data_IF_484557039385
#
_entry.id   IF_484557039385
#
_cell.length_a   1.000
_cell.length_b   1.000
_cell.length_c   1.000
_cell.angle_alpha   90.00
_cell.angle_beta   90.00
_cell.angle_gamma   90.00
#
_symmetry.space_group_name_H-M   'P 1'
#
loop_
_entity.id
_entity.type
_entity.pdbx_description
1 polymer ?
#
# COMPACT_ATOMS: atom_id res chain seq x y z
N UNK A 1 -48.56 55.56 -19.49
CA UNK A 1 -47.95 54.60 -18.92
C UNK A 1 -46.46 54.06 -19.07
N UNK A 2 -45.30 54.15 -17.44
CA UNK A 2 -44.31 54.31 -17.75
C UNK A 2 -43.98 52.76 -17.65
N UNK A 3 -43.05 52.00 -17.81
CA UNK A 3 -42.82 50.98 -18.26
C UNK A 3 -41.52 50.82 -17.46
N UNK A 4 -41.27 49.85 -15.93
CA UNK A 4 -40.26 49.82 -15.11
C UNK A 4 -39.27 49.18 -16.13
N UNK A 5 -38.32 50.03 -15.82
CA UNK A 5 -36.76 49.66 -15.61
C UNK A 5 -36.31 48.66 -14.35
N UNK A 6 -36.42 47.53 -14.24
CA UNK A 6 -36.26 46.46 -12.76
C UNK A 6 -35.03 45.67 -13.74
N UNK A 7 -34.46 46.10 -12.96
CA UNK A 7 -33.26 45.21 -12.71
C UNK A 7 -32.60 44.11 -13.39
N UNK A 8 -31.33 44.07 -14.41
CA UNK A 8 -30.33 43.35 -14.84
C UNK A 8 -29.73 42.63 -13.70
N UNK A 9 -30.27 41.71 -12.59
CA UNK A 9 -29.06 41.10 -11.92
C UNK A 9 -27.57 40.52 -12.46
N UNK A 10 -27.01 41.80 -11.95
CA UNK A 10 -26.08 40.76 -12.10
C UNK A 10 -25.02 39.28 -11.44
N UNK A 11 -25.53 38.43 -12.09
CA UNK A 11 -25.00 36.96 -11.45
C UNK A 11 -23.26 37.26 -11.38
N UNK A 12 -22.76 37.59 -10.26
CA UNK A 12 -21.19 37.29 -10.13
C UNK A 12 -21.44 35.92 -9.92
N UNK A 13 -20.78 35.71 -10.94
CA UNK A 13 -20.29 34.64 -10.83
C UNK A 13 -18.97 34.62 -9.96
N UNK A 14 -19.56 34.20 -8.65
CA UNK A 14 -18.70 33.31 -7.60
C UNK A 14 -18.00 32.03 -8.19
N UNK A 15 -16.76 32.51 -8.99
CA UNK A 15 -15.77 31.50 -9.21
C UNK A 15 -15.27 30.97 -7.51
N UNK A 16 -15.77 30.38 -7.03
CA UNK A 16 -15.53 29.56 -5.50
C UNK A 16 -14.32 29.14 -6.61
N UNK A 17 -12.72 29.80 -6.31
CA UNK A 17 -11.49 28.84 -6.47
C UNK A 17 -11.60 28.29 -5.29
N UNK A 18 -12.19 26.75 -5.56
CA UNK A 18 -11.74 25.72 -4.31
C UNK A 18 -9.94 25.66 -4.45
N UNK A 19 -9.78 26.32 -3.39
CA UNK A 19 -8.39 26.10 -3.41
C UNK A 19 -8.28 25.04 -3.15
N UNK A 20 -7.02 24.52 -4.47
CA UNK A 20 -6.33 23.45 -4.21
C UNK A 20 -5.65 23.15 -3.13
N UNK A 21 -6.41 22.34 -1.71
CA UNK A 21 -5.65 22.18 -0.81
C UNK A 21 -4.36 21.47 -1.43
N UNK A 22 -3.07 22.33 -1.15
CA UNK A 22 -1.48 21.88 -1.16
C UNK A 22 -1.99 20.36 -0.65
N UNK A 23 -2.11 19.27 -1.56
CA UNK A 23 -2.20 17.90 -0.82
C UNK A 23 -0.71 17.57 -0.30
N UNK A 24 -1.08 17.71 1.13
CA UNK A 24 0.31 17.25 2.19
C UNK A 24 0.86 16.07 1.07
N UNK A 25 2.25 16.62 1.42
CA UNK A 25 3.01 15.53 0.56
C UNK A 25 3.24 14.07 1.34
N UNK A 26 2.76 12.63 0.56
CA UNK A 26 2.57 11.91 1.14
C UNK A 26 3.75 11.22 2.37
N UNK A 27 3.50 10.93 3.64
CA UNK A 27 4.57 11.46 4.60
C UNK A 27 5.19 9.68 4.52
N UNK A 28 6.20 8.79 4.32
CA UNK A 28 6.34 7.78 4.12
C UNK A 28 7.31 7.39 5.62
N UNK A 29 6.96 6.30 5.71
CA UNK A 29 7.40 5.66 6.62
C UNK A 29 8.88 4.80 7.03
N UNK A 30 9.70 4.81 7.15
CA UNK A 30 10.97 4.11 6.96
C UNK A 30 10.68 2.60 7.29
N UNK A 31 10.13 2.03 7.81
CA UNK A 31 9.54 0.88 8.66
C UNK A 31 8.59 -0.09 8.02
N UNK A 32 8.97 -1.25 7.56
CA UNK A 32 7.88 -2.13 6.94
C UNK A 32 7.14 -3.17 8.75
N UNK A 33 6.26 -3.48 8.36
CA UNK A 33 5.00 -3.10 7.04
C UNK A 33 4.53 -1.95 7.31
N UNK A 34 3.88 -1.22 6.41
CA UNK A 34 2.97 0.16 6.31
C UNK A 34 2.04 0.02 5.58
N UNK A 35 1.73 -0.68 5.06
CA UNK A 35 0.53 -0.99 3.66
C UNK A 35 -0.90 -0.82 5.02
N UNK A 36 -1.26 -1.79 5.41
CA UNK A 36 -2.45 -1.92 6.39
C UNK A 36 -2.13 -1.86 7.86
N UNK A 37 -1.39 -1.69 8.59
CA UNK A 37 -0.92 -1.53 9.93
C UNK A 37 0.79 -1.80 9.54
N UNK A 38 1.40 -0.94 10.82
CA UNK A 38 2.74 -0.78 11.35
C UNK A 38 3.20 -2.15 12.59
N UNK A 39 4.50 -1.91 12.34
CA UNK A 39 4.66 -3.04 13.29
C UNK A 39 4.70 -2.61 14.92
N UNK A 40 4.67 -1.13 15.27
CA UNK A 40 3.98 -1.22 16.71
C UNK A 40 2.58 -1.57 17.25
N UNK A 41 1.55 -1.38 16.10
CA UNK A 41 0.71 -2.46 16.11
C UNK A 41 0.26 -3.73 16.19
N UNK A 42 1.08 -4.28 15.87
CA UNK A 42 1.25 -5.88 16.45
C UNK A 42 0.74 -6.91 17.50
N UNK A 43 1.53 -5.60 18.83
CA UNK A 43 1.17 -5.98 19.78
C UNK A 43 -0.68 -5.81 20.25
N UNK A 44 -1.22 -4.88 19.76
CA UNK A 44 -2.84 -4.46 19.89
C UNK A 44 -3.44 -5.68 19.03
N UNK A 45 -3.08 -5.79 17.57
CA UNK A 45 -3.89 -6.72 16.67
C UNK A 45 -3.80 -7.74 17.38
N UNK A 46 -2.61 -8.55 18.21
CA UNK A 46 -2.45 -9.75 18.47
C UNK A 46 -3.40 -10.28 19.90
N UNK A 47 -3.32 -8.96 20.65
CA UNK A 47 -4.72 -8.75 21.76
C UNK A 47 -6.22 -9.03 21.18
N UNK A 48 -6.52 -8.20 20.25
CA UNK A 48 -7.75 -8.61 19.47
C UNK A 48 -8.08 -9.74 18.87
N UNK A 49 -7.05 -10.57 18.56
CA UNK A 49 -6.84 -11.85 18.07
C UNK A 49 -7.08 -12.89 19.26
N UNK A 50 -6.56 -12.37 20.45
CA UNK A 50 -6.58 -13.47 21.57
C UNK A 50 -8.04 -12.74 22.01
N UNK A 51 -8.96 -12.20 22.02
CA UNK A 51 -10.11 -11.33 22.74
C UNK A 51 -11.24 -11.45 21.37
N UNK A 52 -11.81 -9.93 21.28
CA UNK A 52 -12.66 -9.16 20.97
C UNK A 52 -12.64 -9.88 19.02
N UNK A 53 -11.39 -10.70 18.87
CA UNK A 53 -11.63 -11.52 17.34
C UNK A 53 -11.72 -12.86 17.51
N UNK A 54 -11.46 -13.38 18.61
CA UNK A 54 -11.02 -15.12 18.80
C UNK A 54 -11.29 -15.90 17.71
N UNK A 55 -12.80 -15.79 17.54
CA UNK A 55 -13.57 -16.91 16.65
C UNK A 55 -12.77 -16.88 15.39
N UNK A 56 -12.84 -15.57 15.28
CA UNK A 56 -12.89 -15.43 13.51
C UNK A 56 -11.11 -15.94 13.57
N UNK A 57 -10.11 -15.60 13.83
CA UNK A 57 -9.25 -15.15 14.04
C UNK A 57 -8.60 -16.84 13.69
N UNK A 58 -9.52 -17.37 15.06
CA UNK A 58 -8.87 -18.79 14.85
C UNK A 58 -9.22 -19.77 13.98
N UNK A 59 -10.63 -19.57 13.28
CA UNK A 59 -10.66 -19.91 12.30
C UNK A 59 -9.93 -19.27 10.69
N UNK A 60 -9.80 -18.27 10.73
CA UNK A 60 -8.57 -17.73 9.93
C UNK A 60 -7.55 -18.03 10.13
N UNK A 61 -6.51 -18.50 11.11
CA UNK A 61 -5.70 -19.41 11.48
C UNK A 61 -5.72 -20.73 10.77
N UNK A 62 -6.59 -21.30 11.07
CA UNK A 62 -6.80 -23.00 10.43
C UNK A 62 -6.87 -22.81 9.57
N UNK A 63 -7.84 -22.13 8.24
CA UNK A 63 -7.91 -21.98 6.91
C UNK A 63 -6.83 -21.57 6.14
N UNK A 64 -5.60 -20.75 6.76
CA UNK A 64 -4.75 -20.54 6.37
C UNK A 64 -3.72 -21.66 6.81
N UNK A 65 -3.42 -22.11 7.74
CA UNK A 65 -2.75 -23.38 7.81
C UNK A 65 -2.87 -24.13 6.69
N UNK A 66 -3.88 -24.87 6.37
CA UNK A 66 -4.85 -25.95 5.92
C UNK A 66 -4.18 -25.67 4.45
N UNK A 67 -4.29 -24.30 4.16
CA UNK A 67 -3.99 -23.63 2.21
C UNK A 67 -2.58 -23.70 2.25
N UNK A 68 -1.38 -23.37 3.28
CA UNK A 68 -0.32 -23.43 3.48
C UNK A 68 0.66 -24.78 2.94
N UNK A 69 -0.19 -25.61 3.43
CA UNK A 69 0.45 -27.32 3.26
C UNK A 69 -0.44 -27.39 1.97
N UNK A 70 -1.23 -27.19 1.30
CA UNK A 70 -2.06 -27.41 -0.05
C UNK A 70 -1.16 -26.38 -0.64
N UNK A 71 -0.16 -25.77 -0.23
CA UNK A 71 0.68 -24.16 -1.32
C UNK A 71 -0.43 -23.61 -2.02
N UNK A 72 -1.60 -23.19 -1.42
CA UNK A 72 -2.86 -22.31 -1.80
C UNK A 72 -2.99 -21.27 -1.34
N UNK A 73 -4.15 -20.09 -1.21
CA UNK A 73 -4.41 -19.03 -0.61
C UNK A 73 -3.94 -17.86 -1.21
N UNK A 74 -4.06 -16.81 -0.62
CA UNK A 74 -4.11 -15.52 -0.67
C UNK A 74 -2.49 -15.02 -0.40
N UNK A 75 -1.36 -14.41 -1.17
CA UNK A 75 -0.16 -14.31 -0.71
C UNK A 75 -0.34 -13.39 0.33
N UNK A 76 -1.13 -12.41 0.37
CA UNK A 76 -1.54 -11.11 1.29
C UNK A 76 -2.09 -12.11 2.80
N UNK A 77 -3.03 -12.70 2.34
CA UNK A 77 -3.52 -13.42 4.03
C UNK A 77 -2.23 -14.14 4.38
N UNK A 78 -1.44 -14.72 3.86
CA UNK A 78 -0.36 -15.68 3.79
C UNK A 78 0.87 -14.37 4.90
N UNK A 79 1.16 -14.08 3.61
CA UNK A 79 2.10 -12.88 4.58
C UNK A 79 1.84 -12.11 6.06
N UNK A 80 -0.15 -11.58 5.81
CA UNK A 80 -0.66 -11.23 7.22
C UNK A 80 -0.59 -12.14 8.53
N UNK A 81 -0.87 -13.63 8.14
CA UNK A 81 -0.36 -14.88 9.21
C UNK A 81 0.53 -14.62 9.98
N UNK A 82 1.85 -14.79 8.78
CA UNK A 82 3.22 -14.50 9.27
C UNK A 82 3.33 -13.18 10.26
N UNK A 83 3.08 -12.07 9.82
CA UNK A 83 3.23 -11.44 10.75
C UNK A 83 2.71 -11.20 11.67
N UNK A 84 1.50 -11.91 12.28
CA UNK A 84 0.25 -11.98 12.96
C UNK A 84 1.14 -12.98 14.21
N UNK A 85 1.45 -14.05 13.47
CA UNK A 85 1.88 -15.09 13.95
C UNK A 85 3.29 -15.15 14.50
N UNK A 86 4.20 -15.29 13.32
CA UNK A 86 5.41 -15.35 13.76
C UNK A 86 5.91 -16.37 12.87
N UNK A 87 5.35 -17.29 12.19
CA UNK A 87 5.51 -18.88 11.94
C UNK A 87 5.49 -18.50 10.49
N UNK A 88 7.29 -18.58 10.34
CA UNK A 88 7.80 -18.80 8.97
C UNK A 88 7.33 -19.88 7.98
N UNK A 89 6.61 -20.67 8.31
CA UNK A 89 5.68 -21.39 7.00
C UNK A 89 5.07 -20.68 6.22
N UNK A 90 4.26 -19.48 6.57
CA UNK A 90 3.68 -19.07 5.72
C UNK A 90 4.79 -18.17 5.25
N UNK A 91 5.61 -17.88 4.87
CA UNK A 91 6.56 -16.91 3.83
C UNK A 91 6.76 -17.78 2.50
N UNK A 92 7.20 -18.51 2.48
CA UNK A 92 7.50 -19.49 0.97
C UNK A 92 6.35 -19.65 0.20
N UNK A 93 4.77 -19.77 0.77
CA UNK A 93 3.38 -19.88 0.65
C UNK A 93 3.42 -18.66 -0.08
N UNK A 94 3.37 -17.63 0.78
CA UNK A 94 3.00 -16.14 0.56
C UNK A 94 3.79 -15.80 -0.72
N UNK A 95 4.96 -16.18 -0.70
CA UNK A 95 6.29 -15.35 -2.26
C UNK A 95 5.69 -16.77 -3.26
N UNK A 96 5.39 -17.51 -3.25
CA UNK A 96 4.83 -18.44 -4.38
C UNK A 96 3.67 -18.09 -4.99
N UNK A 97 2.75 -17.44 -4.37
CA UNK A 97 1.07 -17.03 -4.44
C UNK A 97 1.61 -15.76 -4.84
N UNK A 98 2.42 -15.08 -4.41
CA UNK A 98 2.51 -13.70 -5.63
C UNK A 98 3.66 -13.91 -6.84
N UNK A 99 4.08 -14.98 -6.74
CA UNK A 99 4.85 -15.39 -8.09
C UNK A 99 4.94 -15.07 -9.24
N UNK A 100 3.21 -15.06 -9.45
CA UNK A 100 2.87 -14.77 -11.01
C UNK A 100 2.47 -13.09 -10.99
N UNK A 101 1.90 -13.08 -9.80
CA UNK A 101 1.13 -11.54 -9.90
C UNK A 101 1.85 -11.27 -8.57
N UNK A 102 3.25 -10.28 -8.41
CA UNK A 102 3.93 -9.76 -7.69
C UNK A 102 2.38 -8.83 -6.84
N UNK A 103 1.92 -8.54 -5.68
CA UNK A 103 1.39 -7.79 -5.01
C UNK A 103 2.15 -6.93 -3.93
N UNK A 104 1.81 -5.56 -3.97
CA UNK A 104 2.53 -4.48 -2.83
C UNK A 104 2.65 -4.83 -1.52
N UNK A 105 1.14 -5.07 -0.83
CA UNK A 105 0.95 -6.02 0.27
C UNK A 105 1.97 -7.01 0.62
N UNK A 106 2.28 -8.14 0.07
CA UNK A 106 2.93 -8.97 0.27
C UNK A 106 4.21 -8.79 0.47
N UNK A 107 4.93 -8.06 -0.16
CA UNK A 107 6.17 -7.37 -0.47
C UNK A 107 6.49 -6.45 0.80
N UNK A 108 5.53 -5.55 0.98
CA UNK A 108 5.39 -5.03 2.63
C UNK A 108 5.70 -5.91 3.64
N UNK A 109 4.58 -6.68 3.83
CA UNK A 109 4.37 -7.72 5.01
C UNK A 109 5.76 -8.33 4.79
N UNK A 110 6.27 -9.14 4.16
CA UNK A 110 7.48 -9.71 4.01
C UNK A 110 8.89 -8.83 4.03
N UNK A 111 9.01 -7.71 4.14
CA UNK A 111 10.10 -6.93 3.76
C UNK A 111 11.36 -7.41 4.25
N UNK A 112 11.23 -7.21 6.14
CA UNK A 112 12.28 -7.87 6.87
C UNK A 112 12.70 -9.54 6.71
N UNK A 113 12.00 -10.52 6.07
CA UNK A 113 12.10 -11.76 6.17
C UNK A 113 12.75 -11.87 4.76
N UNK A 114 12.79 -10.64 3.74
CA UNK A 114 13.50 -11.33 2.61
C UNK A 114 15.30 -11.00 2.56
N UNK A 115 15.70 -12.04 2.20
CA UNK A 115 17.00 -11.24 1.61
C UNK A 115 17.00 -9.75 0.70
N UNK A 116 18.52 -9.23 0.86
CA UNK A 116 18.62 -8.37 -0.06
C UNK A 116 18.06 -8.45 -1.81
N UNK A 117 18.50 -9.44 -1.95
CA UNK A 117 18.56 -9.81 -3.37
C UNK A 117 17.08 -10.62 -3.59
N UNK A 118 16.53 -10.68 -3.12
CA UNK A 118 15.04 -11.03 -3.11
C UNK A 118 13.98 -9.64 -3.34
N UNK A 119 14.61 -8.90 -2.27
CA UNK A 119 13.70 -7.85 -2.09
C UNK A 119 13.81 -6.48 -3.37
N UNK A 120 15.32 -6.62 -3.85
CA UNK A 120 15.82 -6.32 -5.33
C UNK A 120 14.38 -6.73 -6.64
N UNK A 121 14.97 -7.83 -6.44
CA UNK A 121 14.19 -8.88 -7.48
C UNK A 121 12.20 -9.20 -7.30
N UNK A 122 11.87 -8.77 -6.10
CA UNK A 122 10.01 -8.44 -6.03
C UNK A 122 9.88 -7.12 -6.26
N UNK A 123 11.17 -6.24 -6.01
CA UNK A 123 10.38 -4.65 -6.11
C UNK A 123 10.65 -4.63 -7.65
N UNK A 124 11.39 -4.82 -8.00
CA UNK A 124 11.52 -4.69 -9.89
C UNK A 124 10.68 -5.44 -10.44
N UNK A 125 9.55 -6.37 -9.74
CA UNK A 125 8.43 -6.86 -10.50
C UNK A 125 7.01 -6.41 -9.79
N UNK A 126 7.44 -5.23 -8.84
CA UNK A 126 6.22 -4.30 -8.70
C UNK A 126 6.03 -3.35 -9.87
N UNK A 127 6.95 -3.12 -10.76
CA UNK A 127 7.28 -1.66 -11.38
C UNK A 127 7.01 -2.36 -12.85
N UNK A 128 6.36 -1.41 -13.88
CA UNK A 128 5.30 0.19 -13.31
C UNK A 128 4.29 0.11 -13.73
N UNK A 129 3.45 0.67 -12.52
CA UNK A 129 2.60 1.22 -12.43
C UNK A 129 2.80 2.55 -13.06
N UNK A 130 1.86 2.93 -14.05
CA UNK A 130 2.28 4.34 -15.07
C UNK A 130 3.00 5.40 -13.84
N UNK A 131 4.21 6.15 -14.41
CA UNK A 131 4.21 7.19 -13.87
C UNK A 131 3.00 8.54 -13.57
N UNK A 132 2.61 8.60 -12.35
CA UNK A 132 1.82 9.49 -12.20
C UNK A 132 2.04 10.72 -12.92
N UNK A 133 1.39 10.92 -13.87
CA UNK A 133 1.81 12.59 -14.96
C UNK A 133 2.07 13.43 -14.48
N UNK A 134 1.63 13.55 -13.22
CA UNK A 134 1.71 15.00 -12.11
C UNK A 134 2.79 14.98 -11.10
N UNK A 135 3.32 14.18 -11.18
CA UNK A 135 4.21 13.86 -9.65
C UNK A 135 5.72 14.70 -10.76
N UNK A 136 6.71 15.72 -9.68
CA UNK A 136 7.95 16.25 -10.21
C UNK A 136 8.51 15.16 -10.71
N UNK A 137 9.54 16.01 -11.45
CA UNK A 137 10.49 14.38 -12.17
C UNK A 137 11.52 14.64 -10.95
N UNK A 138 11.59 13.18 -10.53
CA UNK A 138 12.29 12.70 -9.41
C UNK A 138 12.06 11.46 -8.38
N UNK A 139 10.66 11.35 -8.26
CA UNK A 139 9.84 10.63 -7.13
C UNK A 139 8.98 9.53 -7.87
N UNK A 140 9.50 8.36 -8.25
CA UNK A 140 9.17 7.18 -8.36
C UNK A 140 8.53 6.55 -7.03
N UNK A 141 6.60 6.62 -7.08
CA UNK A 141 6.58 5.89 -6.29
C UNK A 141 5.81 4.28 -6.49
N UNK A 142 6.01 3.46 -5.73
CA UNK A 142 5.92 1.88 -6.81
C UNK A 142 4.37 1.76 -6.69
N UNK A 143 3.43 2.06 -5.66
CA UNK A 143 2.46 1.88 -4.97
C UNK A 143 1.94 3.10 -4.50
N UNK A 144 0.71 4.12 -4.73
CA UNK A 144 0.03 4.82 -3.75
C UNK A 144 -1.65 4.35 -3.20
N UNK A 145 -1.65 3.90 -2.32
CA UNK A 145 -3.61 3.70 -2.08
C UNK A 145 -3.69 5.33 -1.52
N UNK A 146 -4.64 5.65 -2.09
CA UNK A 146 -5.22 6.57 -2.04
C UNK A 146 -6.45 6.49 -1.06
N UNK A 147 -6.74 6.99 0.19
CA UNK A 147 -7.79 7.03 1.03
C UNK A 147 -8.15 8.64 0.84
N UNK A 148 -8.90 9.20 0.17
CA UNK A 148 -9.52 10.28 0.24
C UNK A 148 -8.35 11.31 0.14
N UNK A 149 -8.10 12.11 1.22
CA UNK A 149 -7.11 12.83 1.30
C UNK A 149 -5.79 12.43 1.50
N UNK A 150 -5.55 11.32 1.82
CA UNK A 150 -3.84 10.58 1.74
C UNK A 150 -3.23 9.47 1.11
N UNK A 151 -2.28 9.61 0.04
CA UNK A 151 -1.68 8.67 -0.62
C UNK A 151 -0.73 8.12 0.39
N UNK A 152 -0.57 6.73 0.76
CA UNK A 152 0.24 5.78 1.62
C UNK A 152 1.03 5.44 -0.01
N UNK A 153 2.48 6.38 0.16
CA UNK A 153 3.52 5.66 -1.03
C UNK A 153 4.06 4.29 -0.55
N UNK A 154 4.80 3.12 -1.12
CA UNK A 154 5.71 2.30 -1.22
C UNK A 154 6.57 2.80 -1.83
N UNK A 155 8.05 3.36 -1.04
CA UNK A 155 8.98 3.77 -1.71
C UNK A 155 9.88 1.86 -1.96
N UNK A 156 10.01 2.04 -3.07
CA UNK A 156 11.16 0.65 -3.04
C UNK A 156 12.60 1.59 -2.46
N UNK A 157 12.56 0.84 -1.33
CA UNK A 157 13.75 1.58 -0.77
C UNK A 157 15.24 1.13 -1.24
N UNK A 158 15.46 1.74 -2.26
CA UNK A 158 16.77 2.30 -2.87
C UNK A 158 16.93 1.16 -4.07
N UNK A 159 15.95 0.63 -4.72
CA UNK A 159 15.60 -0.05 -5.69
C UNK A 159 15.78 0.88 -7.13
N UNK A 160 15.75 2.03 -6.81
CA UNK A 160 15.84 3.27 -8.20
C UNK A 160 16.85 3.72 -7.74
N UNK A 161 17.12 3.93 -6.43
CA UNK A 161 18.88 5.24 -6.49
C UNK A 161 19.90 4.33 -7.24
N UNK A 162 19.92 3.08 -7.92
CA UNK A 162 20.91 2.58 -8.64
C UNK A 162 20.87 3.19 -10.35
N UNK A 163 21.55 4.62 -9.72
CA UNK A 163 21.78 5.88 -11.21
C UNK A 163 22.28 4.94 -12.25
N UNK A 164 23.30 4.12 -12.12
CA UNK A 164 23.09 3.12 -12.98
C UNK A 164 23.17 2.47 -13.87
N UNK A 165 21.25 2.00 -13.46
CA UNK A 165 20.17 2.18 -14.74
C UNK A 165 19.13 3.07 -15.32
N UNK A 166 19.47 3.87 -14.27
CA UNK A 166 19.13 5.70 -14.76
C UNK A 166 19.08 5.74 -16.56
N UNK A 167 20.23 5.18 -16.97
CA UNK A 167 20.80 5.58 -18.52
C UNK A 167 20.52 4.14 -19.20
N UNK A 168 19.89 3.46 -19.08
CA UNK A 168 19.45 1.79 -19.83
C UNK A 168 17.81 1.79 -19.98
N UNK A 169 17.21 2.48 -19.75
CA UNK A 169 16.19 2.68 -20.18
C UNK A 169 15.22 4.25 -20.71
#
# INVERSE_FOLDING_TARGET
MKTKWGRVLLLAAAVAASAVTSAEEPVIHPQHPRLYFRKEDLSWIRRRCATTHRTWYQQMKSWNAERAELSGGSGEELAMMYQITGDDRYVPVALTASRMAPAPGVYDLLYEALSPEERKRYGRRLLPGKRNLGGNEGSMYFYTCASGDRALALYGDGVAEDETEREAL
#
